data_IF_369916896227
#
_entry.id   IF_369916896227
#
_cell.length_a   1.000
_cell.length_b   1.000
_cell.length_c   1.000
_cell.angle_alpha   90.00
_cell.angle_beta   90.00
_cell.angle_gamma   90.00
#
_symmetry.space_group_name_H-M   'P 1'
#
loop_
_entity.id
_entity.type
_entity.pdbx_description
1 polymer ?
#
# COMPACT_ATOMS: atom_id res chain seq x y z
N UNK A 1 -35.10 -2.45 -7.28
CA UNK A 1 -35.00 -0.91 -7.67
C UNK A 1 -33.40 -0.89 -7.09
N UNK A 2 -32.42 -0.99 -7.28
CA UNK A 2 -31.19 -1.21 -6.84
C UNK A 2 -30.59 -0.44 -8.50
N UNK A 3 -29.86 0.31 -8.60
CA UNK A 3 -29.12 0.76 -9.53
C UNK A 3 -28.84 2.79 -9.54
N UNK A 4 -29.12 3.83 -9.42
CA UNK A 4 -29.43 5.12 -9.95
C UNK A 4 -28.38 5.60 -8.83
N UNK A 5 -28.30 5.25 -7.51
CA UNK A 5 -27.33 5.98 -6.45
C UNK A 5 -25.87 5.25 -6.75
N UNK A 6 -26.20 3.85 -6.93
CA UNK A 6 -25.00 3.16 -7.10
C UNK A 6 -24.47 3.49 -8.50
N UNK A 7 -24.95 3.74 -9.64
CA UNK A 7 -24.50 3.87 -10.82
C UNK A 7 -23.90 5.40 -10.56
N UNK A 8 -24.72 6.44 -9.73
CA UNK A 8 -24.10 7.72 -9.28
C UNK A 8 -22.95 8.10 -8.67
N UNK A 9 -22.48 7.05 -7.36
CA UNK A 9 -21.59 6.67 -6.80
C UNK A 9 -20.29 6.37 -8.06
N UNK A 10 -20.37 5.48 -8.72
CA UNK A 10 -19.78 4.69 -9.41
C UNK A 10 -19.22 5.77 -9.96
N UNK A 11 -19.85 6.72 -10.67
CA UNK A 11 -19.19 7.84 -11.83
C UNK A 11 -18.87 8.64 -10.95
N UNK A 12 -18.95 8.88 -9.97
CA UNK A 12 -18.42 10.25 -9.17
C UNK A 12 -16.83 9.54 -8.89
N UNK A 13 -16.65 7.96 -8.34
CA UNK A 13 -15.48 7.35 -8.07
C UNK A 13 -14.47 7.32 -9.44
N UNK A 14 -15.25 6.84 -10.62
CA UNK A 14 -14.68 6.88 -11.93
C UNK A 14 -14.02 8.13 -12.43
N UNK A 15 -14.79 8.73 -12.24
CA UNK A 15 -14.45 10.31 -12.81
C UNK A 15 -12.98 11.13 -11.50
N UNK A 16 -12.61 10.46 -10.67
CA UNK A 16 -11.71 11.06 -9.57
C UNK A 16 -10.75 10.46 -9.70
N UNK A 17 -10.95 9.21 -10.78
CA UNK A 17 -9.70 8.15 -11.17
C UNK A 17 -9.33 8.42 -12.13
N UNK A 18 -9.98 8.75 -13.00
CA UNK A 18 -9.17 9.75 -14.40
C UNK A 18 -8.85 11.27 -14.23
N UNK A 19 -9.09 11.51 -13.51
CA UNK A 19 -8.56 12.81 -13.17
C UNK A 19 -7.64 12.70 -12.59
N UNK A 20 -6.62 12.11 -11.67
CA UNK A 20 -5.35 11.56 -10.98
C UNK A 20 -4.19 11.73 -12.40
N UNK A 21 -3.87 12.73 -12.34
CA UNK A 21 -2.49 12.49 -13.29
C UNK A 21 -1.87 11.29 -13.94
N UNK A 22 -1.79 11.41 -15.07
CA UNK A 22 -0.75 10.09 -15.36
C UNK A 22 0.57 9.84 -14.58
N UNK A 23 0.81 8.73 -14.33
CA UNK A 23 2.39 8.84 -13.06
C UNK A 23 3.29 8.37 -14.57
N UNK A 24 4.48 9.03 -14.64
CA UNK A 24 5.71 8.94 -14.90
C UNK A 24 6.33 8.28 -14.77
N UNK A 25 6.48 7.33 -14.01
CA UNK A 25 6.82 6.11 -13.11
C UNK A 25 6.24 4.96 -12.82
N UNK A 26 6.57 3.66 -12.41
CA UNK A 26 6.22 2.55 -12.37
C UNK A 26 6.22 2.78 -10.59
N UNK A 27 5.14 2.32 -10.34
CA UNK A 27 5.15 1.96 -8.30
C UNK A 27 5.81 1.18 -8.08
N UNK A 28 6.53 0.86 -7.48
CA UNK A 28 7.64 -0.35 -6.82
C UNK A 28 6.52 -0.90 -6.03
N UNK A 29 5.61 -0.51 -5.60
CA UNK A 29 4.42 -1.84 -5.13
C UNK A 29 3.71 -2.86 -6.36
N UNK A 30 4.56 -2.58 -7.58
CA UNK A 30 4.57 -3.92 -8.81
C UNK A 30 5.75 -4.67 -8.96
N UNK A 31 6.73 -4.38 -7.94
CA UNK A 31 8.06 -5.13 -8.22
C UNK A 31 7.98 -6.40 -7.88
N UNK A 32 7.24 -7.04 -7.03
CA UNK A 32 6.66 -8.26 -6.63
C UNK A 32 5.87 -8.99 -7.79
N UNK A 33 5.41 -8.40 -8.26
CA UNK A 33 4.76 -9.12 -9.30
C UNK A 33 5.15 -10.47 -10.06
N UNK A 34 4.63 -11.43 -10.32
CA UNK A 34 4.84 -13.07 -10.41
C UNK A 34 5.39 -13.06 -12.06
N UNK A 35 4.49 -12.42 -12.66
CA UNK A 35 4.20 -11.90 -14.18
C UNK A 35 5.50 -10.94 -14.19
N UNK A 36 6.85 -11.24 -14.72
CA UNK A 36 7.71 -10.54 -15.11
C UNK A 36 7.39 -9.49 -16.63
N UNK A 37 6.39 -10.41 -17.35
CA UNK A 37 6.31 -9.06 -18.33
C UNK A 37 5.11 -7.93 -18.35
N UNK A 38 4.61 -8.59 -16.96
CA UNK A 38 3.58 -7.48 -16.62
C UNK A 38 4.13 -6.18 -16.12
N UNK A 39 5.61 -6.37 -15.74
CA UNK A 39 6.52 -6.08 -14.79
C UNK A 39 7.30 -4.96 -15.93
N UNK A 40 7.56 -5.68 -17.21
CA UNK A 40 8.01 -5.01 -18.19
C UNK A 40 7.20 -4.26 -18.55
N UNK A 41 6.31 -4.59 -19.43
CA UNK A 41 5.24 -3.72 -19.79
C UNK A 41 4.44 -2.72 -19.07
N UNK A 42 4.68 -2.31 -17.60
CA UNK A 42 3.95 -1.12 -16.90
C UNK A 42 5.45 -0.32 -16.71
N UNK A 43 6.75 -0.79 -16.88
CA UNK A 43 7.78 -0.25 -16.45
C UNK A 43 7.90 0.77 -17.91
N UNK A 44 7.66 0.27 -19.23
CA UNK A 44 7.68 0.88 -20.43
C UNK A 44 5.91 1.89 -20.94
N UNK A 45 5.21 2.08 -19.60
CA UNK A 45 4.03 2.61 -19.87
C UNK A 45 3.53 1.80 -21.12
N UNK A 46 3.34 0.69 -21.10
CA UNK A 46 3.18 -0.05 -22.92
C UNK A 46 1.35 -0.82 -22.11
N UNK A 47 0.78 -0.69 -21.28
CA UNK A 47 -0.46 -1.08 -20.12
C UNK A 47 -1.08 -0.13 -20.17
N UNK A 48 -2.44 -0.20 -20.27
CA UNK A 48 -3.37 1.13 -19.89
C UNK A 48 -3.57 0.73 -18.65
N UNK A 49 -3.65 2.35 -17.65
CA UNK A 49 -3.94 2.56 -16.47
C UNK A 49 -5.38 1.59 -16.20
N UNK A 50 -5.24 1.21 -14.81
CA UNK A 50 -6.13 0.40 -14.37
C UNK A 50 -7.48 1.32 -14.07
N UNK A 51 -8.91 0.87 -14.51
CA UNK A 51 -9.78 1.35 -14.68
C UNK A 51 -10.79 0.87 -14.16
N UNK A 52 -12.02 1.43 -13.53
CA UNK A 52 -13.21 1.01 -13.79
C UNK A 52 -13.89 1.12 -12.04
N UNK A 53 -15.12 1.82 -11.87
CA UNK A 53 -15.64 2.18 -10.64
C UNK A 53 -15.35 1.23 -9.04
N UNK A 54 -15.63 0.03 -9.38
CA UNK A 54 -15.03 -0.55 -8.33
C UNK A 54 -13.70 -0.99 -7.88
N UNK A 55 -12.51 -0.56 -8.68
CA UNK A 55 -11.37 -0.45 -8.16
C UNK A 55 -11.12 0.73 -7.94
N UNK A 56 -11.94 1.79 -8.37
CA UNK A 56 -11.81 3.14 -7.62
C UNK A 56 -12.26 3.14 -6.46
N UNK A 57 -13.31 2.57 -5.72
CA UNK A 57 -13.86 2.27 -4.32
C UNK A 57 -12.32 1.24 -4.37
N UNK A 58 -11.96 0.49 -4.51
CA UNK A 58 -11.27 -0.31 -3.68
C UNK A 58 -10.08 0.38 -3.15
N UNK A 59 -9.55 1.18 -4.47
CA UNK A 59 -8.59 1.82 -3.54
C UNK A 59 -9.14 2.96 -2.74
N UNK A 60 -10.39 3.72 -2.51
CA UNK A 60 -11.01 4.56 -1.75
C UNK A 60 -10.95 4.05 -0.68
N UNK A 61 -11.19 3.19 0.00
CA UNK A 61 -11.88 1.92 0.79
C UNK A 61 -10.10 1.79 1.61
N UNK A 62 -9.08 1.52 0.98
CA UNK A 62 -8.17 1.42 1.14
C UNK A 62 -7.45 1.98 1.77
N UNK A 63 -7.14 3.58 1.28
CA UNK A 63 -6.40 4.79 2.01
C UNK A 63 -7.97 4.60 3.19
N UNK A 64 -8.54 4.74 3.19
CA UNK A 64 -9.71 5.21 4.10
C UNK A 64 -8.90 3.91 5.62
N UNK A 65 -8.86 2.80 5.16
CA UNK A 65 -8.63 1.90 6.10
C UNK A 65 -7.20 2.04 6.69
N UNK A 66 -6.39 2.61 5.91
CA UNK A 66 -4.95 2.92 6.33
C UNK A 66 -4.83 4.08 7.09
N UNK A 67 -5.63 5.42 6.90
CA UNK A 67 -5.93 6.24 8.05
C UNK A 67 -6.56 6.05 9.13
N UNK A 68 -7.42 5.08 9.28
CA UNK A 68 -8.35 4.33 10.60
C UNK A 68 -7.06 3.79 11.53
N UNK A 69 -5.95 3.16 10.51
CA UNK A 69 -5.32 2.18 11.05
C UNK A 69 -3.96 3.06 11.27
N UNK A 70 -3.93 4.45 10.99
CA UNK A 70 -3.05 4.97 11.65
C UNK A 70 -3.46 5.57 12.87
N UNK A 71 -4.72 6.30 12.94
CA UNK A 71 -5.09 7.08 14.07
C UNK A 71 -5.44 5.93 15.01
N UNK A 72 -5.57 4.48 14.88
CA UNK A 72 -5.66 3.69 16.13
C UNK A 72 -4.11 3.65 16.36
N UNK A 73 -3.10 3.08 15.86
CA UNK A 73 -2.07 3.21 16.41
C UNK A 73 -1.40 4.32 16.69
N UNK A 74 -1.69 5.73 17.06
CA UNK A 74 -1.28 6.77 17.63
C UNK A 74 -2.03 7.10 19.05
N UNK A 75 -2.93 6.24 18.99
CA UNK A 75 -3.96 5.73 20.66
C UNK A 75 -2.89 5.15 21.54
N UNK A 76 -1.69 4.29 20.23
CA UNK A 76 -0.88 3.46 21.51
C UNK A 76 0.31 4.42 22.65
N UNK A 77 0.38 4.17 23.79
CA UNK A 77 1.50 4.95 24.16
C UNK A 77 2.94 4.70 23.89
N UNK A 78 3.22 3.47 23.49
CA UNK A 78 4.32 3.18 23.10
C UNK A 78 5.09 3.45 21.80
N UNK A 79 4.16 3.41 20.75
CA UNK A 79 4.16 2.71 19.53
C UNK A 79 4.51 4.42 19.19
N UNK A 80 5.19 4.42 17.73
CA UNK A 80 5.43 5.80 17.10
C UNK A 80 4.83 5.28 15.19
N UNK A 81 3.93 6.12 15.33
CA UNK A 81 3.98 6.03 13.57
C UNK A 81 4.22 7.47 12.99
N UNK A 82 4.96 7.41 12.28
CA UNK A 82 5.67 8.49 11.25
C UNK A 82 4.91 8.37 9.85
N UNK A 83 4.03 8.88 9.65
CA UNK A 83 3.15 8.50 7.66
C UNK A 83 3.56 9.65 7.21
N UNK A 84 4.27 10.81 7.65
CA UNK A 84 4.91 11.49 6.64
C UNK A 84 5.64 12.40 7.07
N UNK A 85 6.70 13.21 5.63
CA UNK A 85 7.72 13.80 6.15
C UNK A 85 6.97 15.34 6.19
N UNK A 86 7.88 16.38 6.09
CA UNK A 86 7.43 17.90 5.49
C UNK A 86 6.85 17.92 4.47
N UNK A 87 7.53 17.19 3.11
CA UNK A 87 7.28 17.37 2.29
C UNK A 87 6.75 16.22 1.72
N UNK A 88 5.66 15.55 2.53
CA UNK A 88 4.99 14.43 2.11
C UNK A 88 5.13 13.04 2.18
N UNK A 89 4.87 12.14 2.12
CA UNK A 89 5.12 10.80 2.64
C UNK A 89 6.59 10.45 2.15
N UNK A 90 7.17 9.58 2.82
CA UNK A 90 7.99 8.47 2.77
C UNK A 90 8.14 7.89 1.94
N UNK A 91 9.65 8.30 0.80
CA UNK A 91 9.40 7.65 -0.33
C UNK A 91 10.88 8.47 -1.53
N UNK A 92 10.83 7.70 -2.15
CA UNK A 92 12.44 7.81 -2.92
C UNK A 92 12.15 7.72 -4.67
N UNK A 93 12.95 8.11 -5.51
CA UNK A 93 13.04 7.32 -6.73
C UNK A 93 14.04 7.03 -6.65
N UNK A 94 14.65 5.93 -8.20
CA UNK A 94 15.25 5.03 -8.45
C UNK A 94 15.23 5.22 -10.23
N UNK A 95 16.54 4.02 -10.89
CA UNK A 95 17.04 4.19 -11.70
C UNK A 95 16.63 5.43 -12.89
N UNK A 96 17.21 6.82 -12.52
CA UNK A 96 16.73 7.60 -12.90
C UNK A 96 15.26 8.52 -12.96
N UNK A 97 14.40 7.99 -12.49
CA UNK A 97 13.29 8.32 -12.35
C UNK A 97 11.92 7.80 -12.71
N UNK A 98 12.58 6.19 -13.09
CA UNK A 98 11.91 5.20 -13.86
C UNK A 98 10.77 4.57 -12.62
N UNK A 99 10.98 4.21 -11.62
CA UNK A 99 10.48 3.87 -10.48
C UNK A 99 10.49 4.71 -9.44
N UNK A 100 9.23 4.97 -8.14
CA UNK A 100 9.03 5.06 -7.35
C UNK A 100 8.70 4.60 -6.30
N UNK A 101 9.10 4.67 -4.93
CA UNK A 101 8.01 3.80 -4.26
C UNK A 101 8.09 5.30 -2.81
N UNK A 102 7.00 4.54 -2.47
CA UNK A 102 6.36 5.89 -1.18
C UNK A 102 5.92 4.53 -0.26
N UNK A 103 6.21 4.53 0.93
CA UNK A 103 5.54 3.83 1.84
C UNK A 103 4.44 4.31 2.88
N UNK A 104 3.75 3.56 3.56
CA UNK A 104 2.62 3.77 4.15
C UNK A 104 3.34 4.98 5.66
N UNK A 105 4.44 3.92 6.30
CA UNK A 105 4.50 5.16 7.44
C UNK A 105 6.15 4.04 8.15
N UNK A 106 6.43 4.70 9.15
CA UNK A 106 8.00 4.38 9.60
C UNK A 106 7.23 4.25 10.91
N UNK A 107 7.06 3.13 11.95
CA UNK A 107 6.77 2.28 13.07
C UNK A 107 8.26 2.04 13.90
N UNK A 108 7.61 2.50 14.82
CA UNK A 108 9.14 1.93 15.95
C UNK A 108 7.91 1.68 17.47
N UNK A 109 8.90 1.05 18.31
CA UNK A 109 7.99 1.04 19.88
C UNK A 109 6.96 -0.22 19.68
N UNK A 110 7.51 -0.82 19.27
CA UNK A 110 6.31 -2.57 18.90
C UNK A 110 7.96 -3.04 20.12
N UNK A 111 7.15 -3.21 21.21
CA UNK A 111 7.24 -4.29 22.21
C UNK A 111 7.99 -5.29 21.99
N UNK A 112 7.95 -6.26 21.28
CA UNK A 112 8.62 -7.24 20.88
C UNK A 112 9.80 -7.19 19.34
N UNK A 113 9.76 -6.01 18.70
CA UNK A 113 11.03 -5.19 17.83
C UNK A 113 11.17 -4.07 18.21
N UNK A 114 11.95 -3.83 18.60
CA UNK A 114 12.97 -2.45 19.42
C UNK A 114 13.06 -1.60 18.02
N UNK A 115 13.44 -2.42 16.71
CA UNK A 115 13.93 -1.50 15.61
C UNK A 115 12.83 -0.95 15.04
N UNK A 116 13.53 0.33 14.34
CA UNK A 116 12.98 0.91 13.03
C UNK A 116 12.00 0.02 11.73
N UNK A 117 10.82 0.10 11.62
CA UNK A 117 10.36 -0.85 11.00
C UNK A 117 9.61 0.01 9.52
N UNK A 118 9.68 -0.36 8.43
CA UNK A 118 8.59 0.23 7.19
C UNK A 118 7.23 -0.39 7.83
N UNK A 119 5.94 0.31 7.81
CA UNK A 119 5.12 0.69 8.32
C UNK A 119 4.12 -0.02 6.34
N UNK A 120 3.50 -0.88 6.09
CA UNK A 120 3.05 -0.95 5.13
C UNK A 120 1.34 -2.02 5.43
N UNK A 121 0.36 -1.00 5.17
CA UNK A 121 -1.31 -1.42 5.64
C UNK A 121 -1.56 -1.69 4.11
N UNK A 122 -2.77 -3.57 4.43
CA UNK A 122 -3.54 -3.84 3.89
C UNK A 122 -4.97 -3.63 3.86
N UNK A 123 -5.62 -2.82 3.28
CA UNK A 123 -7.20 -3.56 3.72
C UNK A 123 -7.58 -4.78 3.07
N UNK A 124 -8.17 -5.73 3.50
CA UNK A 124 -8.78 -7.02 2.49
C UNK A 124 -10.01 -7.37 2.79
N UNK A 125 -10.46 -8.38 2.15
CA UNK A 125 -12.05 -9.05 2.52
C UNK A 125 -11.79 -10.14 3.06
N UNK A 126 -12.78 -10.60 3.58
CA UNK A 126 -12.91 -11.94 4.30
C UNK A 126 -12.40 -13.41 3.81
N UNK A 127 -12.43 -13.31 2.43
CA UNK A 127 -11.60 -14.12 1.79
C UNK A 127 -10.27 -14.47 2.02
N UNK A 128 -9.38 -13.19 1.59
CA UNK A 128 -8.48 -12.64 1.81
C UNK A 128 -7.70 -13.15 3.45
N UNK A 129 -8.71 -12.61 3.89
CA UNK A 129 -8.35 -12.22 5.38
C UNK A 129 -8.48 -13.73 6.33
N UNK A 130 -8.94 -14.82 6.16
CA UNK A 130 -9.14 -16.21 6.10
C UNK A 130 -7.88 -17.13 5.99
N UNK A 131 -7.74 -16.49 4.67
CA UNK A 131 -6.40 -17.06 3.61
C UNK A 131 -5.17 -16.87 4.69
N UNK A 132 -4.85 -15.33 4.97
CA UNK A 132 -3.56 -15.39 5.55
C UNK A 132 -3.90 -15.80 7.07
N UNK A 133 -5.01 -15.98 8.05
CA UNK A 133 -5.01 -16.04 9.34
C UNK A 133 -4.77 -17.97 8.86
N UNK A 134 -4.83 -18.78 7.96
CA UNK A 134 -5.21 -20.00 7.96
C UNK A 134 -3.42 -20.37 7.63
N UNK A 135 -2.90 -19.18 6.71
CA UNK A 135 -1.24 -19.57 6.16
C UNK A 135 -0.46 -18.84 7.70
N UNK A 136 -1.14 -18.27 8.32
CA UNK A 136 -0.02 -17.35 9.49
C UNK A 136 1.31 -16.29 8.62
N UNK A 137 1.53 -16.59 6.97
CA UNK A 137 2.48 -16.37 7.05
C UNK A 137 2.48 -15.20 5.70
N UNK A 138 2.77 -13.65 5.64
CA UNK A 138 2.69 -12.53 4.65
C UNK A 138 2.67 -13.01 3.49
N UNK A 139 4.39 -13.73 3.24
CA UNK A 139 4.85 -14.04 1.83
C UNK A 139 3.94 -15.60 1.26
N UNK A 140 3.87 -16.19 1.95
CA UNK A 140 2.40 -17.39 1.89
C UNK A 140 1.12 -17.00 1.01
N UNK A 141 0.80 -15.65 1.95
CA UNK A 141 -0.54 -15.09 1.74
C UNK A 141 -0.63 -14.08 0.39
N UNK A 142 0.33 -13.26 0.09
CA UNK A 142 0.68 -12.77 -1.30
C UNK A 142 2.38 -12.16 -1.74
N UNK A 143 2.75 -12.95 -2.39
CA UNK A 143 3.91 -12.82 -3.09
C UNK A 143 4.31 -11.54 -3.45
N UNK A 144 3.31 -10.41 -4.05
CA UNK A 144 3.43 -9.16 -4.71
C UNK A 144 3.46 -8.10 -3.79
N UNK A 145 2.75 -8.77 -2.31
CA UNK A 145 2.96 -7.64 -1.07
C UNK A 145 3.88 -7.90 -0.21
N UNK A 146 4.61 -9.20 -0.09
CA UNK A 146 5.84 -9.69 0.26
C UNK A 146 7.18 -8.63 -0.47
N UNK A 147 6.95 -9.35 -1.47
CA UNK A 147 7.98 -8.63 -2.72
C UNK A 147 8.16 -7.03 -2.68
N UNK A 148 7.02 -6.41 -2.60
CA UNK A 148 6.84 -4.82 -2.26
C UNK A 148 7.28 -4.35 -0.83
N UNK A 149 7.04 -5.19 0.02
CA UNK A 149 7.20 -4.79 1.41
C UNK A 149 8.73 -4.96 1.72
N UNK A 150 9.81 -6.10 1.43
CA UNK A 150 11.03 -6.47 1.30
C UNK A 150 11.83 -4.95 0.40
N UNK A 151 11.09 -4.76 -0.83
CA UNK A 151 11.49 -3.54 -1.81
C UNK A 151 11.51 -2.34 -0.94
N UNK A 152 10.72 -1.83 -0.29
CA UNK A 152 10.78 -0.65 0.59
C UNK A 152 11.04 -0.66 1.80
N UNK A 153 11.63 -1.85 2.46
CA UNK A 153 13.11 -1.75 3.68
C UNK A 153 14.27 -1.93 2.84
N UNK A 154 14.54 -2.15 1.93
CA UNK A 154 15.98 -1.91 0.83
C UNK A 154 16.19 -0.57 0.81
N UNK A 155 15.23 -0.04 -0.23
CA UNK A 155 14.77 1.32 -0.83
C UNK A 155 14.85 2.28 0.17
N UNK A 156 14.27 2.41 1.33
CA UNK A 156 14.29 3.41 2.60
C UNK A 156 15.64 3.57 2.87
N UNK A 157 16.50 2.53 3.17
CA UNK A 157 18.07 2.67 3.36
C UNK A 157 18.91 3.34 2.45
N UNK A 158 18.64 2.93 1.17
CA UNK A 158 19.48 3.41 -0.31
C UNK A 158 18.95 4.95 -0.13
N UNK A 159 17.66 4.80 -0.31
CA UNK A 159 17.34 6.20 -0.92
C UNK A 159 16.96 7.37 0.06
N UNK A 160 17.07 7.13 1.15
CA UNK A 160 16.77 8.09 2.11
C UNK A 160 17.13 8.52 3.51
N UNK A 161 17.25 9.52 4.39
CA UNK A 161 18.06 9.15 5.36
C UNK A 161 17.72 8.52 6.81
N UNK A 162 16.58 8.08 6.51
CA UNK A 162 16.06 6.71 7.78
C UNK A 162 16.25 5.57 7.16
N UNK A 163 16.87 4.50 8.03
CA UNK A 163 17.32 3.19 8.05
C UNK A 163 16.62 2.22 9.03
N UNK A 164 15.09 1.85 8.23
CA UNK A 164 14.37 1.19 9.03
C UNK A 164 15.15 -0.84 8.81
N UNK A 165 14.86 -1.38 9.61
CA UNK A 165 15.71 -2.57 10.09
C UNK A 165 15.24 -3.38 9.99
N UNK A 166 13.78 -3.31 9.46
CA UNK A 166 12.58 -4.57 9.04
C UNK A 166 11.55 -3.90 8.62
N UNK A 167 10.26 -4.69 8.01
CA UNK A 167 9.19 -4.11 7.95
C UNK A 167 7.94 -4.99 8.59
N UNK A 168 6.55 -4.30 9.04
CA UNK A 168 5.60 -4.79 9.53
C UNK A 168 4.47 -4.81 8.54
N UNK A 169 3.85 -5.60 8.64
CA UNK A 169 2.55 -5.60 7.49
C UNK A 169 1.55 -5.72 8.13
N UNK A 170 0.86 -4.59 8.19
CA UNK A 170 -0.41 -4.42 9.11
C UNK A 170 -1.68 -4.98 7.76
N UNK A 171 -2.40 -5.90 8.02
CA UNK A 171 -3.37 -6.47 7.35
C UNK A 171 -4.82 -6.69 7.71
N UNK A 172 -5.51 -5.28 7.45
CA UNK A 172 -6.92 -5.39 7.80
C UNK A 172 -7.62 -5.81 7.53
N UNK A 173 -8.91 -6.59 7.93
CA UNK A 173 -10.02 -6.81 7.54
C UNK A 173 -11.32 -6.24 7.86
N UNK A 174 -11.93 -5.69 5.98
CA UNK A 174 -13.26 -4.34 6.14
C UNK A 174 -14.39 -5.23 7.28
N UNK A 175 -14.72 -5.93 7.56
CA UNK A 175 -15.86 -6.26 8.54
C UNK A 175 -15.60 -6.38 10.11
N UNK A 176 -13.77 -6.20 9.91
CA UNK A 176 -13.91 -6.40 11.56
C UNK A 176 -13.59 -4.66 12.23
N UNK A 177 -13.99 -4.16 11.38
CA UNK A 177 -14.70 -2.55 12.03
C UNK A 177 -15.72 -2.66 12.63
N UNK A 178 -16.29 -3.46 13.79
CA UNK A 178 -17.19 -3.25 14.71
C UNK A 178 -17.17 -1.95 15.28
#
# INVERSE_FOLDING_TARGET
>A
MTDTLLEAIDAVATASLKRSPRRTYMGASLLGHECALTVWLTHRWSLLPPSGARLARLFADGAAGELRSAQRIAELPIVSLRTQTIGGQFGGSMMGGHIRFHIDGLLDGIPEDPRLLVWEHKETNGKNWRKLERLGSYEEWNELYFGQLQFYIGAMRECTEHEPEGGYAMVYYRDACD
#
